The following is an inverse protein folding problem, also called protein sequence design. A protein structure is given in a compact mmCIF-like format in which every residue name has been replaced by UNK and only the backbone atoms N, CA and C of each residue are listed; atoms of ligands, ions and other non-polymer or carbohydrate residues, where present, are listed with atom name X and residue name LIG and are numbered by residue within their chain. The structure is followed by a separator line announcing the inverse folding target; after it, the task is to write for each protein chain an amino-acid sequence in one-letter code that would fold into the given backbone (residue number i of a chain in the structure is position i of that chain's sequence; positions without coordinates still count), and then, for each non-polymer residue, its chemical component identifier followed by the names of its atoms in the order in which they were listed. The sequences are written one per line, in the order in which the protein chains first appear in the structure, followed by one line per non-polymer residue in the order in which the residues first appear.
data_IF_790716865448
#
_entry.id   IF_790716865448
#
_cell.length_a   1.000
_cell.length_b   1.000
_cell.length_c   1.000
_cell.angle_alpha   90.00
_cell.angle_beta   90.00
_cell.angle_gamma   90.00
#
_symmetry.space_group_name_H-M   'P 1'
#
loop_
_entity.id
_entity.type
_entity.pdbx_description
1 polymer ?
#
# COMPACT_ATOMS: atom_id res chain seq x y z
N UNK A 1 -19.57 15.60 -5.16
CA UNK A 1 -20.24 16.40 -4.58
C UNK A 1 -21.24 17.37 -5.99
N UNK A 2 -21.92 17.92 -5.69
CA UNK A 2 -22.86 18.65 -6.54
C UNK A 2 -21.79 19.71 -7.33
N UNK A 3 -22.19 19.85 -8.82
CA UNK A 3 -21.49 19.90 -9.89
C UNK A 3 -21.43 21.95 -10.10
N UNK A 4 -22.35 22.59 -9.29
CA UNK A 4 -22.89 23.18 -9.01
C UNK A 4 -21.80 24.15 -8.34
N UNK A 5 -21.32 23.22 -7.31
CA UNK A 5 -20.62 23.76 -6.64
C UNK A 5 -19.02 23.79 -6.74
N UNK A 6 -18.05 23.50 -7.57
CA UNK A 6 -17.08 22.82 -7.89
C UNK A 6 -16.66 24.53 -8.27
N UNK A 7 -16.96 25.19 -9.50
CA UNK A 7 -17.01 26.72 -9.61
C UNK A 7 -16.85 27.51 -8.51
N UNK A 8 -17.58 27.50 -7.72
CA UNK A 8 -17.43 28.05 -6.17
C UNK A 8 -16.27 28.01 -5.62
N UNK A 9 -15.53 26.85 -5.72
CA UNK A 9 -14.17 26.20 -4.72
C UNK A 9 -13.77 26.05 -5.43
N UNK A 10 -13.05 25.86 -6.43
CA UNK A 10 -12.53 25.32 -7.58
C UNK A 10 -10.93 25.70 -7.28
N UNK A 11 -11.07 27.36 -7.56
CA UNK A 11 -9.85 27.75 -7.16
C UNK A 11 -8.75 28.26 -5.74
N UNK A 12 -9.96 28.13 -5.09
CA UNK A 12 -9.37 27.60 -3.99
C UNK A 12 -8.51 26.32 -3.50
N UNK A 13 -9.19 25.17 -3.52
CA UNK A 13 -9.05 23.70 -3.77
C UNK A 13 -7.77 23.70 -4.27
N UNK A 14 -7.73 24.08 -5.79
CA UNK A 14 -6.73 23.99 -7.03
C UNK A 14 -5.68 24.76 -5.93
N UNK A 15 -5.85 25.74 -5.47
CA UNK A 15 -4.58 26.65 -4.69
C UNK A 15 -3.61 26.21 -4.23
N UNK A 16 -4.56 25.42 -3.27
CA UNK A 16 -3.92 24.86 -2.48
C UNK A 16 -3.39 23.90 -2.32
N UNK A 17 -4.10 22.18 -3.36
CA UNK A 17 -3.94 21.35 -3.50
C UNK A 17 -2.11 21.50 -4.47
N UNK A 18 -1.39 20.33 -3.83
CA UNK A 18 0.10 19.73 -4.54
C UNK A 18 -0.04 20.14 -6.05
N UNK A 19 0.85 20.35 -7.10
CA UNK A 19 1.50 20.76 -8.03
C UNK A 19 2.18 19.50 -8.53
N UNK A 20 2.06 19.04 -9.81
CA UNK A 20 2.33 18.40 -11.27
C UNK A 20 3.90 18.74 -11.53
N UNK A 21 4.79 19.01 -12.22
CA UNK A 21 6.05 19.43 -12.70
C UNK A 21 5.61 20.15 -13.39
N UNK A 22 4.17 20.17 -14.51
CA UNK A 22 4.06 21.26 -15.38
C UNK A 22 3.29 22.40 -14.82
N UNK A 23 3.37 22.22 -13.03
CA UNK A 23 2.06 23.45 -12.69
C UNK A 23 0.78 22.85 -12.27
N UNK A 24 0.12 21.71 -12.88
CA UNK A 24 -1.35 21.36 -13.02
C UNK A 24 -1.47 20.74 -11.59
N UNK A 25 -2.77 21.24 -10.84
CA UNK A 25 -3.47 20.73 -9.50
C UNK A 25 -3.62 18.95 -9.32
N UNK A 26 -3.13 18.96 -8.87
CA UNK A 26 -3.88 17.65 -7.96
C UNK A 26 -4.99 17.69 -7.27
N UNK A 27 -5.66 18.24 -8.08
CA UNK A 27 -6.89 18.35 -7.13
C UNK A 27 -8.29 18.68 -8.51
N UNK A 28 -9.14 17.84 -8.67
CA UNK A 28 -10.41 17.60 -9.63
C UNK A 28 -11.32 17.47 -9.07
N UNK A 29 -12.42 18.02 -9.67
CA UNK A 29 -14.02 17.70 -9.46
C UNK A 29 -14.27 15.91 -9.99
N UNK A 30 -14.53 15.10 -9.18
CA UNK A 30 -14.66 13.48 -9.38
C UNK A 30 -15.77 12.77 -9.86
N UNK A 31 -16.91 13.61 -9.53
CA UNK A 31 -18.09 13.38 -9.74
C UNK A 31 -19.10 13.65 -8.77
N UNK A 32 -20.81 13.34 -9.02
CA UNK A 32 -21.33 13.45 -8.35
C UNK A 32 -21.52 13.01 -7.29
N UNK A 33 -22.51 13.23 -5.87
CA UNK A 33 -22.72 12.74 -4.68
C UNK A 33 -21.60 12.35 -3.58
N UNK A 34 -21.19 11.08 -4.00
CA UNK A 34 -20.23 10.71 -3.11
C UNK A 34 -18.98 9.92 -3.93
N UNK A 35 -18.87 10.25 -5.08
CA UNK A 35 -17.99 9.64 -6.13
C UNK A 35 -16.37 9.71 -4.91
N UNK A 36 -16.05 11.17 -4.75
CA UNK A 36 -15.12 11.83 -4.32
C UNK A 36 -14.63 11.10 -3.26
N UNK A 37 -15.40 10.67 -2.14
CA UNK A 37 -15.22 9.87 -1.24
C UNK A 37 -15.01 8.33 -1.45
N UNK A 38 -15.66 7.82 -2.34
CA UNK A 38 -15.36 6.32 -2.61
C UNK A 38 -13.78 6.70 -3.33
N UNK A 39 -13.80 7.41 -4.26
CA UNK A 39 -12.23 7.06 -4.91
C UNK A 39 -10.76 7.47 -3.82
N UNK A 40 -11.33 8.36 -2.98
CA UNK A 40 -10.51 8.22 -1.61
C UNK A 40 -9.90 7.08 -0.95
N UNK A 41 -11.31 6.62 -0.74
CA UNK A 41 -11.68 5.40 0.30
C UNK A 41 -10.84 3.73 -0.71
N UNK A 42 -11.14 4.00 -2.08
CA UNK A 42 -10.63 2.99 -3.14
C UNK A 42 -8.71 3.31 -2.34
N UNK A 43 -8.56 4.59 -2.87
CA UNK A 43 -7.40 5.14 -2.56
C UNK A 43 -6.38 4.37 -1.52
N UNK A 44 -7.02 4.69 -0.53
CA UNK A 44 -6.35 4.21 1.22
C UNK A 44 -6.10 2.44 0.93
N UNK A 45 -7.42 1.99 0.60
CA UNK A 45 -7.48 0.40 0.09
C UNK A 45 -6.16 0.08 -0.94
N UNK A 46 -5.84 1.06 -1.87
CA UNK A 46 -4.27 0.40 -2.76
C UNK A 46 -3.01 0.67 -1.31
N UNK A 47 -3.29 2.05 -0.84
CA UNK A 47 -2.30 1.92 0.41
C UNK A 47 -1.89 1.15 1.64
N UNK A 48 -2.90 0.23 1.95
CA UNK A 48 -2.98 -0.59 2.49
C UNK A 48 -2.29 -1.68 1.58
N UNK A 49 -2.26 -2.44 0.51
CA UNK A 49 -1.69 -3.52 -0.32
C UNK A 49 -0.16 -3.00 -0.22
N UNK A 50 0.00 -1.97 -0.46
CA UNK A 50 1.47 -1.20 -0.71
C UNK A 50 2.07 -1.39 0.52
N UNK A 51 1.46 -1.28 1.64
CA UNK A 51 2.39 -1.15 2.86
C UNK A 51 2.33 -3.29 3.16
N UNK A 52 1.75 -3.72 2.86
CA UNK A 52 1.07 -5.12 3.43
C UNK A 52 2.83 -5.69 2.15
N UNK A 53 2.71 -5.24 1.07
CA UNK A 53 3.90 -5.86 0.09
C UNK A 53 4.90 -5.37 0.39
N UNK A 54 5.40 -4.06 0.58
CA UNK A 54 6.64 -3.94 1.66
C UNK A 54 6.82 -4.11 2.39
N UNK A 55 6.38 -4.74 3.51
CA UNK A 55 6.37 -5.77 4.67
C UNK A 55 6.70 -7.02 3.98
N UNK A 56 5.90 -7.34 3.41
CA UNK A 56 6.63 -9.04 3.15
C UNK A 56 7.84 -8.92 1.86
N UNK A 57 8.26 -7.70 1.67
CA UNK A 57 9.41 -7.65 0.92
C UNK A 57 10.41 -7.56 1.77
N UNK A 58 10.97 -6.63 3.31
CA UNK A 58 11.21 -6.75 3.55
C UNK A 58 11.10 -7.94 4.62
N UNK A 59 10.05 -8.85 5.00
CA UNK A 59 10.66 -10.06 5.75
C UNK A 59 11.34 -10.88 4.86
N UNK A 60 10.72 -11.09 3.87
CA UNK A 60 11.89 -11.67 2.45
C UNK A 60 13.40 -11.49 2.54
N UNK A 61 13.64 -9.82 2.69
CA UNK A 61 15.30 -9.77 2.55
C UNK A 61 15.83 -9.95 4.09
N UNK A 62 15.26 -9.57 4.89
CA UNK A 62 15.36 -9.95 6.04
C UNK A 62 15.52 -11.66 6.77
N UNK A 63 14.80 -12.05 6.52
CA UNK A 63 14.44 -13.62 6.83
C UNK A 63 14.98 -14.73 5.79
N UNK A 64 15.01 -14.50 4.83
CA UNK A 64 15.55 -15.05 4.00
C UNK A 64 17.09 -15.06 2.80
N UNK A 65 17.31 -13.66 3.16
CA UNK A 65 18.23 -13.00 2.16
C UNK A 65 19.68 -12.75 3.96
N UNK A 66 18.92 -12.79 4.46
CA UNK A 66 19.71 -12.41 5.89
C UNK A 66 20.56 -11.34 6.46
N UNK A 67 19.60 -10.11 5.24
CA UNK A 67 19.97 -8.68 5.05
C UNK A 67 19.77 -7.73 6.38
N UNK A 68 20.66 -6.72 6.64
CA UNK A 68 20.32 -5.90 7.64
C UNK A 68 19.64 -4.58 7.48
N UNK A 69 19.17 -3.93 8.42
CA UNK A 69 18.52 -2.89 8.32
C UNK A 69 19.00 -1.68 6.92
N UNK A 70 20.90 -1.61 7.24
CA UNK A 70 21.27 -0.54 6.16
C UNK A 70 21.83 -1.49 4.93
N UNK A 71 21.60 -2.72 4.76
CA UNK A 71 21.70 -3.36 3.48
C UNK A 71 20.25 -3.31 2.57
N UNK A 72 19.66 -3.79 3.25
CA UNK A 72 18.00 -3.34 3.09
C UNK A 72 17.72 -2.16 2.49
N UNK A 73 17.90 -0.83 3.00
CA UNK A 73 17.97 0.14 2.85
C UNK A 73 18.76 0.59 1.40
N UNK A 74 19.84 0.17 1.17
CA UNK A 74 20.29 0.09 -0.11
C UNK A 74 19.73 -0.73 -1.37
N UNK A 75 18.92 -1.71 -0.98
CA UNK A 75 18.40 -2.50 -2.08
C UNK A 75 16.65 -1.77 -2.37
N UNK A 76 16.26 -0.75 -1.25
CA UNK A 76 15.29 0.10 -1.45
C UNK A 76 15.84 1.51 -2.42
N UNK A 77 16.54 1.87 -1.61
CA UNK A 77 16.95 3.17 -2.84
C UNK A 77 17.30 3.06 -4.09
N UNK A 78 17.42 1.49 -4.46
CA UNK A 78 18.41 1.16 -5.51
C UNK A 78 16.82 0.80 -6.21
N UNK A 79 15.53 -0.28 -6.02
CA UNK A 79 14.49 0.21 -6.22
C UNK A 79 13.95 1.42 -6.65
N UNK A 80 14.02 2.50 -5.67
CA UNK A 80 13.30 4.02 -6.11
C UNK A 80 13.71 4.40 -7.17
N UNK A 81 14.95 4.18 -7.30
CA UNK A 81 15.57 4.70 -8.47
C UNK A 81 14.99 3.98 -10.38
N UNK A 82 14.34 3.12 -10.07
CA UNK A 82 13.55 2.42 -11.36
C UNK A 82 12.28 2.35 -11.02
N UNK A 83 11.66 1.03 -11.55
CA UNK A 83 9.85 0.93 -11.77
C UNK A 83 9.14 1.04 -10.38
N UNK A 84 9.76 0.87 -9.20
CA UNK A 84 9.42 0.82 -8.14
C UNK A 84 9.37 2.04 -7.55
N UNK A 85 9.94 3.32 -7.99
CA UNK A 85 10.14 4.59 -7.96
C UNK A 85 8.77 4.89 -6.96
N UNK A 86 8.28 5.52 -5.50
CA UNK A 86 7.22 5.90 -5.44
C UNK A 86 7.90 6.48 -3.61
N UNK A 87 7.05 7.07 -2.71
CA UNK A 87 7.16 7.83 -1.78
C UNK A 87 7.14 6.93 -0.64
N UNK A 88 6.30 5.68 -0.80
CA UNK A 88 6.38 4.36 0.26
C UNK A 88 7.33 3.56 -0.10
N UNK A 89 8.50 3.11 -1.30
CA UNK A 89 9.46 3.37 -1.11
C UNK A 89 10.79 4.01 -0.75
N UNK A 90 10.69 5.16 -1.07
CA UNK A 90 11.29 6.09 -0.18
C UNK A 90 11.49 6.22 1.39
N UNK A 91 10.54 6.68 1.88
CA UNK A 91 10.42 6.43 3.08
C UNK A 91 10.95 5.14 3.64
N UNK A 92 10.75 3.88 2.70
CA UNK A 92 10.81 2.62 3.75
C UNK A 92 13.06 2.66 3.97
N UNK A 93 13.52 3.10 2.77
CA UNK A 93 14.28 3.08 2.54
C UNK A 93 14.97 4.15 3.82
N UNK A 94 14.54 5.45 4.43
CA UNK A 94 14.66 6.35 5.39
C UNK A 94 14.66 5.66 6.68
N UNK A 95 13.59 5.14 7.28
CA UNK A 95 12.92 3.96 7.88
C UNK A 95 13.81 3.18 8.39
N UNK A 96 14.72 2.24 7.76
CA UNK A 96 15.51 1.52 7.62
C UNK A 96 16.72 2.13 7.94
N UNK A 97 17.16 3.28 7.50
CA UNK A 97 18.46 3.97 8.57
C UNK A 97 18.48 4.51 9.60
N UNK A 98 17.28 4.93 9.84
CA UNK A 98 17.01 5.59 11.25
C UNK A 98 17.41 5.07 12.14
N UNK A 99 18.34 6.02 13.06
CA UNK A 99 18.81 5.39 14.52
C UNK A 99 18.05 6.09 15.56
N UNK A 100 18.04 5.27 16.69
CA UNK A 100 17.49 5.80 17.74
C UNK A 100 18.86 6.39 18.70
N UNK A 101 18.03 6.97 19.77
CA UNK A 101 19.37 8.08 20.70
C UNK A 101 20.34 6.96 20.78
N UNK A 102 19.86 5.37 21.34
CA UNK A 102 20.94 4.62 21.26
C UNK A 102 21.72 4.28 20.57
N UNK A 103 21.75 4.48 19.25
CA UNK A 103 22.60 4.34 18.16
C UNK A 103 21.88 3.22 17.48
N UNK A 104 20.68 2.26 17.92
CA UNK A 104 19.98 1.47 17.68
C UNK A 104 19.60 1.60 16.43
N UNK A 105 18.92 0.33 15.48
CA UNK A 105 17.83 0.77 14.35
C UNK A 105 16.45 1.06 15.09
N UNK A 106 15.26 2.12 15.00
CA UNK A 106 14.46 2.20 15.36
C UNK A 106 13.27 1.52 15.31
N UNK A 107 13.52 0.72 14.08
CA UNK A 107 12.24 0.01 13.55
C UNK A 107 12.79 -1.12 14.55
N UNK A 108 13.75 -1.38 15.28
CA UNK A 108 14.02 -2.70 15.65
C UNK A 108 12.96 -2.98 16.89
N UNK A 109 12.62 -1.37 17.14
CA UNK A 109 12.08 -1.42 18.81
C UNK A 109 10.67 -1.34 18.39
N UNK A 110 9.78 -1.01 17.56
CA UNK A 110 8.60 -0.55 17.04
C UNK A 110 7.79 -1.65 17.05
N UNK A 111 7.13 -1.64 17.96
CA UNK A 111 5.37 -2.70 17.76
C UNK A 111 5.55 -3.53 16.70
N UNK A 112 5.07 -4.77 16.16
CA UNK A 112 4.60 -5.40 14.92
C UNK A 112 3.14 -5.55 14.94
N UNK A 113 2.45 -4.22 15.47
CA UNK A 113 0.59 -3.71 15.13
C UNK A 113 0.72 -2.81 14.22
N UNK A 114 -0.02 -3.26 13.58
CA UNK A 114 -1.26 -1.85 12.47
C UNK A 114 -1.89 -1.55 12.76
N UNK A 115 -2.72 -0.62 13.29
CA UNK A 115 -3.98 -0.14 13.32
C UNK A 115 -4.71 0.07 11.87
N UNK A 116 -6.06 0.70 12.08
CA UNK A 116 -6.65 1.09 11.07
C UNK A 116 -7.78 1.99 11.02
N UNK A 117 -8.07 3.04 10.43
CA UNK A 117 -9.50 3.72 10.73
C UNK A 117 -10.53 3.54 9.58
N UNK A 118 -10.40 2.14 9.33
CA UNK A 118 -11.78 1.67 8.81
C UNK A 118 -11.29 1.82 6.64
N UNK A 119 -11.31 2.88 6.50
CA UNK A 119 -11.18 3.11 5.21
C UNK A 119 -10.57 1.73 4.07
N UNK A 120 -9.77 0.49 4.71
CA UNK A 120 -9.10 -0.40 3.81
C UNK A 120 -10.68 -1.55 4.26
N UNK A 121 -11.26 -1.70 5.29
CA UNK A 121 -12.21 -2.29 5.56
C UNK A 121 -13.17 -1.82 4.57
N UNK A 122 -13.71 -0.92 4.46
CA UNK A 122 -14.28 -0.09 3.31
C UNK A 122 -14.33 -0.62 2.31
N UNK A 123 -13.24 -0.21 1.62
CA UNK A 123 -13.31 -0.84 0.31
C UNK A 123 -13.45 -2.24 0.22
N UNK A 124 -12.88 -3.27 0.93
CA UNK A 124 -13.15 -4.74 0.97
C UNK A 124 -14.67 -4.73 0.86
N UNK A 125 -15.36 -4.22 1.80
CA UNK A 125 -17.18 -4.25 2.22
C UNK A 125 -17.61 -4.07 0.50
N UNK A 126 -16.84 -2.38 -0.27
CA UNK A 126 -17.81 -2.53 -1.17
C UNK A 126 -17.26 -3.13 -2.27
N UNK A 127 -16.16 -3.91 -2.43
CA UNK A 127 -15.67 -4.82 -3.07
C UNK A 127 -16.55 -6.22 -3.41
N UNK A 128 -17.08 -6.32 -2.33
CA UNK A 128 -18.03 -7.62 -2.00
C UNK A 128 -19.32 -7.31 -2.35
N UNK A 129 -19.98 -5.91 -1.63
CA UNK A 129 -21.01 -5.58 -2.50
C UNK A 129 -21.28 -5.42 -4.02
N UNK A 130 -20.27 -5.24 -4.64
CA UNK A 130 -20.16 -4.29 -5.88
C UNK A 130 -19.58 -6.08 -6.96
N UNK A 131 -19.34 -7.30 -6.18
CA UNK A 131 -19.39 -8.39 -6.74
C UNK A 131 -17.74 -8.49 -7.14
N UNK A 132 -16.82 -7.71 -7.17
CA UNK A 132 -15.58 -7.64 -7.38
C UNK A 132 -13.96 -7.85 -6.72
N UNK A 133 -13.27 -8.39 -7.08
CA UNK A 133 -12.59 -9.65 -6.24
C UNK A 133 -11.39 -8.60 -6.07
N UNK A 134 -11.23 -8.24 -4.99
CA UNK A 134 -10.04 -7.03 -4.52
C UNK A 134 -9.46 -8.32 -3.51
N UNK A 135 -8.61 -8.86 -3.62
CA UNK A 135 -8.03 -9.94 -3.07
C UNK A 135 -6.79 -9.23 -2.39
N UNK A 136 -6.07 -9.13 -2.90
CA UNK A 136 -4.93 -8.11 -2.40
C UNK A 136 -5.38 -7.11 -1.40
N UNK A 137 -5.84 -5.80 -1.76
CA UNK A 137 -6.33 -5.04 -0.77
C UNK A 137 -7.10 -5.78 0.55
N UNK A 138 -8.12 -6.73 0.31
CA UNK A 138 -8.59 -7.25 1.29
C UNK A 138 -7.73 -8.36 2.15
N UNK A 139 -6.76 -8.68 1.71
CA UNK A 139 -5.82 -9.40 2.22
C UNK A 139 -4.76 -8.28 3.21
N UNK A 140 -4.41 -7.18 2.70
CA UNK A 140 -4.06 -6.26 4.00
C UNK A 140 -4.60 -5.82 4.75
N UNK A 141 -6.07 -6.08 4.74
CA UNK A 141 -7.30 -5.53 5.37
C UNK A 141 -6.68 -6.43 6.51
N UNK A 142 -7.08 -8.07 6.22
CA UNK A 142 -6.62 -9.08 7.53
C UNK A 142 -5.37 -9.05 7.95
N UNK A 143 -4.32 -9.19 7.46
CA UNK A 143 -3.27 -8.80 7.97
C UNK A 143 -2.78 -7.42 9.14
N UNK A 144 -3.65 -6.35 8.80
CA UNK A 144 -3.69 -5.73 9.86
C UNK A 144 -4.32 -6.18 10.93
N UNK A 145 -5.38 -6.40 10.75
CA UNK A 145 -6.37 -7.09 11.88
C UNK A 145 -5.59 -8.27 12.62
N UNK A 146 -5.11 -9.41 11.85
CA UNK A 146 -4.07 -10.11 12.41
C UNK A 146 -2.98 -9.83 13.45
N UNK A 147 -2.42 -8.74 12.78
CA UNK A 147 -1.20 -7.56 13.45
C UNK A 147 -1.54 -7.33 15.13
N UNK A 148 -2.82 -7.02 15.46
CA UNK A 148 -3.56 -6.41 16.27
C UNK A 148 -3.79 -7.76 17.40
N UNK A 149 -4.28 -8.63 17.13
CA UNK A 149 -4.44 -10.17 18.24
C UNK A 149 -3.25 -10.14 18.97
N UNK A 150 -2.26 -9.12 18.77
CA UNK A 150 -0.66 -9.57 19.43
C UNK A 150 -0.98 -10.11 20.70
N UNK A 151 -1.48 -10.31 21.78
CA UNK A 151 -1.90 -11.36 22.78
C UNK A 151 -2.07 -12.85 22.62
N UNK A 152 -2.82 -13.17 21.57
CA UNK A 152 -2.70 -14.09 20.88
C UNK A 152 -2.02 -14.43 20.18
N UNK A 153 -1.46 -13.85 19.34
CA UNK A 153 -0.31 -13.99 18.68
C UNK A 153 1.07 -15.22 19.90
N UNK A 154 1.31 -14.19 20.38
CA UNK A 154 2.47 -13.97 21.52
C UNK A 154 2.01 -15.44 22.21
N UNK A 155 1.00 -15.92 22.57
CA UNK A 155 0.42 -17.29 23.06
C UNK A 155 0.44 -18.04 22.13
N UNK A 156 -0.33 -18.01 20.71
CA UNK A 156 0.43 -19.61 20.32
C UNK A 156 1.88 -19.30 19.48
N UNK A 157 2.74 -18.72 19.48
CA UNK A 157 4.25 -18.75 19.24
C UNK A 157 4.49 -19.59 20.48
N UNK A 158 4.05 -19.13 22.08
CA UNK A 158 4.86 -19.69 22.89
C UNK A 158 4.36 -21.59 22.92
N UNK A 159 3.07 -21.48 22.40
CA UNK A 159 2.74 -22.80 22.30
C UNK A 159 3.00 -23.75 21.34
N UNK A 160 3.29 -23.48 19.88
CA UNK A 160 4.17 -23.89 18.98
C UNK A 160 5.61 -23.67 18.58
N UNK A 161 6.58 -23.07 19.42
CA UNK A 161 7.49 -22.76 19.62
C UNK A 161 8.18 -24.19 19.51
N UNK A 162 8.86 -24.76 18.38
CA UNK A 162 9.42 -25.76 18.60
C UNK A 162 8.79 -26.90 18.29
N UNK A 163 7.16 -27.00 18.49
CA UNK A 163 6.55 -28.05 17.79
C UNK A 163 6.16 -28.22 16.48
N UNK A 164 6.26 -27.33 15.25
CA UNK A 164 6.10 -27.06 14.18
C UNK A 164 7.42 -27.68 13.14
N UNK A 165 8.03 -28.62 13.14
CA UNK A 165 9.19 -28.80 12.53
C UNK A 165 8.53 -28.58 11.13
N UNK A 166 8.40 -27.33 10.61
CA UNK A 166 7.84 -27.04 8.88
C UNK A 166 9.15 -27.86 8.48
N UNK A 167 8.77 -29.33 7.99
CA UNK A 167 9.82 -29.32 6.57
C UNK A 167 9.75 -28.59 5.79
N UNK A 168 10.79 -27.70 5.98
CA UNK A 168 10.69 -26.80 5.07
C UNK A 168 11.13 -28.30 4.12
N UNK A 169 9.88 -27.97 2.50
CA UNK A 169 10.07 -29.18 1.73
C UNK A 169 10.87 -28.04 0.93
N UNK A 170 11.88 -29.68 0.57
CA UNK A 170 13.38 -29.20 -0.27
C UNK A 170 13.27 -28.24 -1.27
N UNK A 171 13.16 -27.11 -1.03
CA UNK A 171 12.82 -26.13 -2.66
C UNK A 171 14.20 -26.29 -2.95
N UNK A 172 14.76 -27.23 -4.36
CA UNK A 172 15.50 -27.67 -4.38
C UNK A 172 16.44 -26.50 -4.67
N UNK A 173 18.04 -27.06 -4.65
CA UNK A 173 18.95 -26.21 -3.69
C UNK A 173 19.43 -25.16 -4.94
N UNK A 174 18.52 -25.39 -5.89
CA UNK A 174 18.95 -24.70 -7.51
C UNK A 174 18.06 -23.23 -7.47
N UNK A 175 16.97 -23.64 -6.71
CA UNK A 175 15.77 -21.80 -6.43
C UNK A 175 16.25 -21.21 -5.64
N UNK A 176 17.73 -20.26 -5.50
CA UNK A 176 17.66 -19.58 -4.07
C UNK A 176 17.25 -18.31 -4.71
N UNK A 177 16.46 -17.62 -3.79
CA UNK A 177 15.14 -16.52 -4.44
C UNK A 177 16.76 -15.54 -4.28
N UNK A 178 16.46 -14.69 -5.75
CA UNK A 178 17.63 -13.10 -5.98
C UNK A 178 16.46 -11.93 -5.11
N UNK A 179 17.43 -11.00 -5.16
CA UNK A 179 17.09 -9.71 -4.31
C UNK A 179 15.94 -9.36 -5.68
N UNK A 180 16.45 -9.71 -6.96
CA UNK A 180 15.63 -9.51 -8.28
C UNK A 180 14.51 -10.13 -8.02
N UNK A 181 14.30 -11.27 -7.81
CA UNK A 181 12.62 -12.07 -8.13
C UNK A 181 12.08 -10.92 -7.02
N UNK A 182 12.26 -10.76 -5.78
CA UNK A 182 11.49 -9.91 -4.70
C UNK A 182 11.18 -8.84 -5.20
N UNK A 183 12.26 -7.84 -5.94
CA UNK A 183 11.81 -6.68 -6.81
C UNK A 183 10.58 -7.14 -7.79
N UNK A 184 10.94 -7.95 -8.44
CA UNK A 184 10.06 -8.41 -9.45
C UNK A 184 8.65 -8.43 -9.10
N UNK A 185 8.85 -9.49 -8.11
CA UNK A 185 7.19 -10.12 -7.63
C UNK A 185 6.48 -8.48 -6.66
N UNK A 186 7.50 -7.61 -6.17
CA UNK A 186 6.70 -6.22 -5.79
C UNK A 186 6.37 -5.66 -6.82
N UNK A 187 6.76 -5.52 -7.25
CA UNK A 187 6.57 -4.80 -8.90
C UNK A 187 5.32 -5.11 -9.21
N UNK A 188 5.19 -6.11 -9.43
CA UNK A 188 4.13 -7.53 -10.44
C UNK A 188 2.73 -7.11 -8.83
N UNK A 189 2.74 -7.52 -7.84
CA UNK A 189 1.93 -7.63 -6.80
C UNK A 189 1.25 -5.62 -6.40
N UNK A 190 1.97 -4.90 -6.76
CA UNK A 190 1.72 -3.18 -6.79
C UNK A 190 1.15 -3.07 -8.10
N UNK A 191 1.33 -3.49 -9.32
CA UNK A 191 0.98 -3.25 -10.32
C UNK A 191 -0.94 -4.17 -10.28
N UNK A 192 -1.14 -5.47 -9.40
CA UNK A 192 -2.49 -5.75 -9.36
C UNK A 192 -2.89 -5.01 -8.39
N UNK A 193 -2.30 -4.43 -7.26
CA UNK A 193 -3.07 -3.92 -6.31
C UNK A 193 -3.81 -2.10 -6.88
N UNK A 194 -3.01 -1.84 -7.78
CA UNK A 194 -4.05 -0.59 -8.70
C UNK A 194 -4.92 -1.11 -9.51
N UNK A 195 -4.43 -2.44 -10.12
CA UNK A 195 -5.48 -2.70 -11.40
C UNK A 195 -6.81 -3.10 -10.35
N UNK A 196 -6.76 -3.68 -9.30
CA UNK A 196 -8.21 -4.11 -8.56
C UNK A 196 -8.41 -2.97 -8.36
N UNK A 197 -7.81 -1.63 -7.90
CA UNK A 197 -8.59 -0.91 -6.97
C UNK A 197 -9.39 0.39 -8.28
N UNK A 198 -8.83 0.11 -9.60
CA UNK A 198 -9.35 0.99 -10.51
C UNK A 198 -10.60 -0.17 -10.99
N UNK A 199 -10.68 -1.47 -11.11
CA UNK A 199 -12.08 -2.67 -11.39
C UNK A 199 -12.81 -2.12 -10.36
N UNK A 200 -12.46 -1.96 -9.07
CA UNK A 200 -13.84 -1.49 -8.17
C UNK A 200 -14.35 -0.21 -8.38
N UNK A 201 -13.43 0.88 -8.81
CA UNK A 201 -13.56 2.14 -9.42
C UNK A 201 -14.56 1.82 -10.45
N UNK A 202 -14.20 1.08 -11.25
CA UNK A 202 -15.54 0.66 -12.43
C UNK A 202 -16.82 0.20 -12.25
N UNK A 203 -16.88 -0.77 -11.59
CA UNK A 203 -18.00 -1.56 -11.42
C UNK A 203 -18.65 -0.40 -10.14
N UNK A 204 -18.21 0.40 -9.17
CA UNK A 204 -19.11 1.36 -8.70
C UNK A 204 -19.35 2.98 -9.54
N UNK A 205 -18.77 3.21 -10.61
CA UNK A 205 -19.33 3.98 -11.60
C UNK A 205 -20.18 3.75 -11.90
N UNK A 206 -20.05 2.67 -12.69
CA UNK A 206 -21.39 1.66 -13.14
C UNK A 206 -22.68 1.91 -12.59
N UNK A 207 -22.44 1.21 -11.38
CA UNK A 207 -23.74 1.06 -10.32
C UNK A 207 -24.35 2.55 -9.72
N UNK A 208 -23.53 3.69 -9.26
CA UNK A 208 -23.92 4.67 -8.99
C UNK A 208 -24.46 5.85 -10.29
N UNK A 209 -23.95 5.47 -10.90
CA UNK A 209 -23.80 6.55 -12.51
C UNK A 209 -23.19 7.78 -12.52
N UNK A 210 -21.42 7.61 -11.83
CA UNK A 210 -20.40 8.87 -11.36
C UNK A 210 -20.03 8.71 -12.91
N UNK A 211 -20.00 8.15 -13.76
CA UNK A 211 -18.94 8.51 -15.09
C UNK A 211 -17.88 8.99 -14.96
N UNK A 212 -16.86 8.31 -14.09
CA UNK A 212 -15.43 8.82 -13.41
C UNK A 212 -14.51 9.04 -14.89
N UNK A 213 -13.77 9.72 -14.59
CA UNK A 213 -12.66 9.92 -15.58
C UNK A 213 -11.11 9.21 -14.90
N UNK A 214 -11.02 8.42 -14.90
CA UNK A 214 -10.24 7.55 -14.43
C UNK A 214 -9.06 8.45 -14.76
N UNK A 215 -8.45 8.32 -16.17
CA UNK A 215 -7.00 8.72 -16.15
C UNK A 215 -6.93 10.45 -15.05
N UNK A 216 -7.69 10.89 -15.15
CA UNK A 216 -8.13 12.36 -13.85
C UNK A 216 -7.81 11.54 -12.87
N UNK A 217 -8.34 10.81 -12.56
CA UNK A 217 -7.95 10.01 -10.71
C UNK A 217 -6.64 9.48 -10.81
N UNK A 218 -6.16 8.90 -11.74
CA UNK A 218 -4.69 8.54 -11.96
C UNK A 218 -3.56 9.64 -11.66
N UNK A 219 -4.07 10.78 -12.39
CA UNK A 219 -3.30 11.55 -12.64
C UNK A 219 -2.93 12.63 -11.33
N UNK A 220 -4.45 12.85 -10.47
CA UNK A 220 -4.13 13.40 -9.29
C UNK A 220 -3.56 12.78 -8.01
N UNK A 221 -3.42 11.12 -8.05
CA UNK A 221 -2.70 10.62 -7.18
C UNK A 221 -1.12 10.64 -7.51
N UNK A 222 -0.54 11.51 -8.24
CA UNK A 222 0.61 11.47 -8.56
C UNK A 222 1.75 12.54 -7.78
N UNK A 223 0.81 13.73 -6.94
CA UNK A 223 1.53 14.29 -5.63
C UNK A 223 0.52 14.37 -4.81
N UNK A 224 0.43 14.71 -3.70
CA UNK A 224 0.01 15.27 -2.34
C UNK A 224 -0.53 14.09 -1.89
N UNK A 225 -0.29 12.92 -2.40
CA UNK A 225 -0.81 11.68 -1.55
C UNK A 225 0.35 10.80 -1.26
N UNK A 226 -0.11 9.64 -0.06
CA UNK A 226 1.14 8.54 0.06
C UNK A 226 1.31 7.67 -1.27
N UNK A 227 0.12 7.20 -1.96
CA UNK A 227 0.51 6.06 -3.31
C UNK A 227 1.20 7.61 -4.58
N UNK A 228 1.61 8.23 -4.31
CA UNK A 228 1.94 8.80 -5.35
C UNK A 228 3.57 8.46 -5.70
N UNK A 229 3.87 8.06 -7.01
CA UNK A 229 4.65 7.00 -7.80
C UNK A 229 4.86 8.15 -9.11
#
# INVERSE_FOLDING_TARGET
GPVEAWPLVKDILQGISAKLDDGSPCCEWIGAGGAGHFVKMVHNGIEYGDMQLISEAYSLLKNRKGLDNDAMAVVFDEWNGGELDSFLIEITANILRFRDEDGKPLLDKILDVAGQKGTGKWSAIAAMDENDPLTLITEAVYARLLSALYPERIKAASLYSGKLKVESGKLSDNAQLSIEDVRQALYAAKLISYAQGFSLLRHASEHYGWDLDYGTIARIWRKGCIIRS
#
